data_IF_598047496609
#
_entry.id   IF_598047496609
#
_cell.length_a   1.000
_cell.length_b   1.000
_cell.length_c   1.000
_cell.angle_alpha   90.00
_cell.angle_beta   90.00
_cell.angle_gamma   90.00
#
_symmetry.space_group_name_H-M   'P 1'
#
loop_
_entity.id
_entity.type
_entity.pdbx_description
1 polymer ?
#
# COMPACT_ATOMS: atom_id res chain seq x y z
N UNK A 1 39.39 20.47 25.83
CA UNK A 1 37.96 19.57 26.46
C UNK A 1 37.27 19.81 24.71
N UNK A 2 37.42 18.57 24.54
CA UNK A 2 36.33 18.51 23.17
C UNK A 2 35.18 17.96 23.66
N UNK A 3 33.96 17.36 23.55
CA UNK A 3 33.19 17.09 24.02
C UNK A 3 32.61 15.42 23.13
N UNK A 4 33.06 14.19 22.98
CA UNK A 4 32.58 13.29 22.39
C UNK A 4 30.98 13.19 21.98
N UNK A 5 30.29 13.86 20.93
CA UNK A 5 28.86 13.46 21.16
C UNK A 5 28.64 11.54 20.89
N UNK A 6 28.64 10.96 21.55
CA UNK A 6 28.16 9.69 21.18
C UNK A 6 26.69 9.59 20.37
N UNK A 7 26.98 9.33 18.90
CA UNK A 7 26.09 8.80 17.84
C UNK A 7 24.96 7.89 19.21
N UNK A 8 23.96 7.86 19.39
CA UNK A 8 23.10 6.76 19.97
C UNK A 8 22.37 6.62 18.83
N UNK A 9 23.18 4.99 18.40
CA UNK A 9 22.25 4.01 17.39
C UNK A 9 21.33 3.62 18.19
N UNK A 10 19.56 4.03 17.96
CA UNK A 10 18.61 3.19 18.19
C UNK A 10 18.77 1.97 17.72
N UNK A 11 18.90 1.47 18.73
CA UNK A 11 18.81 -0.53 19.08
C UNK A 11 17.49 -0.35 18.79
N UNK A 12 16.86 -0.37 17.46
CA UNK A 12 15.00 -1.17 16.86
C UNK A 12 14.92 -2.08 17.33
N UNK A 13 14.14 -2.13 18.45
CA UNK A 13 13.79 -3.70 18.63
C UNK A 13 13.10 -4.63 17.25
N UNK A 14 14.08 -6.31 17.72
CA UNK A 14 13.88 -6.88 16.68
C UNK A 14 12.14 -7.34 16.51
N UNK A 15 11.30 -7.46 17.30
CA UNK A 15 10.26 -7.60 16.98
C UNK A 15 9.03 -6.71 16.31
N UNK A 16 9.48 -5.28 16.57
CA UNK A 16 8.70 -4.28 15.94
C UNK A 16 9.27 -4.01 13.99
N UNK A 17 10.24 -4.14 14.29
CA UNK A 17 11.19 -4.05 12.84
C UNK A 17 10.59 -5.42 12.05
N UNK A 18 10.38 -6.35 12.91
CA UNK A 18 9.78 -7.64 12.40
C UNK A 18 8.09 -7.51 11.93
N UNK A 19 7.77 -6.55 12.03
CA UNK A 19 6.22 -6.45 12.67
C UNK A 19 6.27 -5.52 11.02
N UNK A 20 6.98 -4.09 11.05
CA UNK A 20 7.30 -3.51 10.21
C UNK A 20 7.41 -3.86 8.56
N UNK A 21 8.33 -5.07 8.58
CA UNK A 21 8.54 -5.70 7.74
C UNK A 21 7.67 -6.95 7.01
N UNK A 22 6.51 -7.26 7.98
CA UNK A 22 5.55 -8.01 7.28
C UNK A 22 4.12 -6.89 7.13
N UNK A 23 4.39 -5.44 7.69
CA UNK A 23 3.32 -4.90 7.31
C UNK A 23 3.58 -3.83 5.58
N UNK A 24 4.77 -3.93 5.63
CA UNK A 24 5.79 -3.39 4.30
C UNK A 24 5.15 -4.45 2.65
N UNK A 25 5.16 -5.94 3.26
CA UNK A 25 5.28 -6.80 2.72
C UNK A 25 3.53 -7.30 1.76
N UNK A 26 2.52 -7.30 3.01
CA UNK A 26 1.35 -6.90 2.83
C UNK A 26 0.73 -5.52 1.89
N UNK A 27 1.37 -4.18 1.91
CA UNK A 27 1.40 -3.49 1.06
C UNK A 27 1.90 -4.02 -0.51
N UNK A 28 2.86 -4.58 -0.45
CA UNK A 28 3.70 -5.33 -1.81
C UNK A 28 2.60 -6.31 -2.53
N UNK A 29 2.23 -6.84 -1.54
CA UNK A 29 1.20 -8.50 -2.29
C UNK A 29 -0.11 -7.57 -2.82
N UNK A 30 -0.92 -6.54 -2.15
CA UNK A 30 -1.85 -6.04 -2.21
C UNK A 30 -1.96 -4.64 -3.33
N UNK A 31 -1.46 -4.37 -2.60
CA UNK A 31 -0.85 -2.54 -3.61
C UNK A 31 -0.09 -2.74 -4.99
N UNK A 32 0.32 -3.50 -5.75
CA UNK A 32 1.43 -3.22 -6.86
C UNK A 32 1.00 -2.29 -7.83
N UNK A 33 0.25 -1.27 -7.58
CA UNK A 33 0.25 -0.21 -8.57
C UNK A 33 0.99 1.10 -8.28
N UNK A 34 2.52 0.68 -7.79
CA UNK A 34 3.39 1.33 -7.68
C UNK A 34 3.97 2.27 -9.03
N UNK A 35 4.04 0.94 -10.26
CA UNK A 35 4.47 1.30 -11.35
C UNK A 35 3.70 2.62 -12.23
N UNK A 36 2.37 2.10 -12.16
CA UNK A 36 1.19 3.01 -12.74
C UNK A 36 0.96 4.37 -12.36
N UNK A 37 0.97 4.53 -10.76
CA UNK A 37 1.80 5.51 -10.32
C UNK A 37 2.40 6.68 -10.36
N UNK A 38 3.48 5.64 -10.24
CA UNK A 38 4.53 6.55 -10.76
C UNK A 38 4.76 7.19 -12.14
N UNK A 39 4.49 6.03 -13.08
CA UNK A 39 3.99 6.75 -14.47
C UNK A 39 2.88 7.91 -14.73
N UNK A 40 1.81 8.09 -14.30
CA UNK A 40 0.57 8.23 -14.21
C UNK A 40 0.95 9.78 -13.76
N UNK A 41 1.56 10.30 -12.23
CA UNK A 41 2.44 10.98 -11.73
C UNK A 41 3.07 11.78 -12.64
N UNK A 42 4.06 11.25 -12.85
CA UNK A 42 5.48 11.90 -14.17
C UNK A 42 4.77 12.49 -15.48
N UNK A 43 3.72 11.99 -15.68
CA UNK A 43 3.10 12.41 -17.19
C UNK A 43 2.34 13.54 -16.67
N UNK A 44 1.54 13.59 -15.53
CA UNK A 44 0.62 15.06 -14.86
C UNK A 44 1.88 15.93 -14.39
N UNK A 45 3.31 15.57 -14.26
CA UNK A 45 4.17 16.48 -14.00
C UNK A 45 5.06 16.81 -15.11
N UNK A 46 5.55 16.64 -16.09
CA UNK A 46 6.26 16.90 -17.05
C UNK A 46 5.37 17.73 -18.20
N UNK A 47 3.57 17.37 -17.86
CA UNK A 47 2.61 18.13 -18.95
C UNK A 47 2.16 19.69 -18.33
N UNK A 48 2.97 19.66 -16.85
CA UNK A 48 2.07 20.75 -15.86
C UNK A 48 1.50 21.12 -15.78
N UNK A 49 0.57 19.44 -15.93
CA UNK A 49 -1.03 19.55 -15.06
C UNK A 49 -0.90 19.17 -13.19
N UNK A 50 0.68 20.00 -13.09
CA UNK A 50 1.04 20.15 -12.01
C UNK A 50 0.41 20.62 -10.45
N UNK A 51 -0.45 21.27 -10.66
CA UNK A 51 -1.44 22.07 -9.21
C UNK A 51 -1.68 20.99 -8.83
N UNK A 52 -1.73 19.38 -8.93
CA UNK A 52 -1.66 18.08 -7.89
C UNK A 52 -1.16 18.07 -7.17
N UNK A 53 -0.23 18.07 -6.74
CA UNK A 53 0.83 17.78 -5.53
C UNK A 53 0.21 18.83 -4.29
N UNK A 54 -1.09 19.19 -4.14
CA UNK A 54 -1.96 19.32 -3.29
C UNK A 54 -2.75 18.18 -2.47
N UNK A 55 -3.10 17.87 -3.32
CA UNK A 55 -3.83 16.35 -3.40
C UNK A 55 -3.64 15.65 -2.56
N UNK A 56 -2.26 15.14 -2.91
CA UNK A 56 -1.67 13.67 -1.88
C UNK A 56 -0.85 14.54 -0.79
N UNK A 57 -1.32 16.35 -0.50
CA UNK A 57 -0.72 16.45 0.91
C UNK A 57 -2.02 16.62 2.50
N UNK A 58 -3.05 16.18 1.41
CA UNK A 58 -4.17 15.86 2.75
C UNK A 58 -4.89 17.67 2.50
N UNK A 59 -4.30 18.93 1.90
CA UNK A 59 -5.01 20.25 1.90
C UNK A 59 -5.60 20.64 0.56
N UNK A 60 -7.03 20.35 0.40
CA UNK A 60 -7.95 20.60 -0.45
C UNK A 60 -8.36 19.51 -1.87
N UNK A 61 -9.82 19.75 -1.54
CA UNK A 61 -10.55 18.65 -2.12
C UNK A 61 -10.40 19.26 -3.87
N UNK A 62 -10.19 17.79 -4.67
CA UNK A 62 -10.36 17.75 -6.36
C UNK A 62 -11.27 18.72 -6.53
N UNK A 63 -10.65 20.10 -6.79
CA UNK A 63 -11.52 21.17 -7.60
C UNK A 63 -10.25 22.06 -8.60
N UNK A 64 -10.75 21.40 -10.18
CA UNK A 64 -10.11 22.47 -11.20
C UNK A 64 -8.93 22.58 -11.74
N UNK A 65 -9.09 20.55 -12.03
CA UNK A 65 -8.33 20.28 -13.64
C UNK A 65 -9.54 19.33 -14.16
N UNK A 66 -10.04 20.21 -14.91
CA UNK A 66 -11.01 19.66 -16.15
C UNK A 66 -10.09 17.65 -16.19
N UNK A 67 -11.56 16.82 -15.61
CA UNK A 67 -10.62 15.39 -15.83
C UNK A 67 -10.77 14.97 -16.56
N UNK A 68 -11.20 15.97 -18.14
CA UNK A 68 -11.39 15.76 -19.54
C UNK A 68 -9.89 16.02 -20.62
N UNK A 69 -9.21 16.75 -19.56
CA UNK A 69 -8.01 17.69 -20.41
C UNK A 69 -6.61 16.77 -19.54
N UNK A 70 -6.29 16.16 -18.49
CA UNK A 70 -5.74 15.40 -18.27
C UNK A 70 -5.73 13.99 -18.44
N UNK A 71 -6.93 13.40 -18.73
CA UNK A 71 -7.34 12.11 -19.71
C UNK A 71 -6.75 12.33 -21.18
N UNK A 72 -7.35 13.00 -21.39
CA UNK A 72 -6.81 13.46 -23.02
C UNK A 72 -5.02 13.30 -23.44
N UNK A 73 -4.63 13.96 -22.19
CA UNK A 73 -2.81 14.18 -22.31
C UNK A 73 -2.26 12.96 -21.69
N UNK A 74 -2.56 12.58 -20.65
CA UNK A 74 -2.21 11.22 -20.06
C UNK A 74 -2.76 10.26 -20.07
N UNK A 75 -3.59 9.52 -20.71
CA UNK A 75 -5.25 9.17 -20.87
C UNK A 75 -4.60 7.44 -20.81
N UNK A 76 -3.48 7.00 -21.15
CA UNK A 76 -2.59 5.16 -21.72
C UNK A 76 -2.22 5.58 -19.78
N UNK A 77 -1.47 6.25 -19.14
CA UNK A 77 -0.90 6.11 -17.96
C UNK A 77 -2.64 6.01 -16.91
N UNK A 78 -3.43 6.97 -17.40
CA UNK A 78 -4.40 7.13 -16.36
C UNK A 78 -5.28 6.05 -16.35
N UNK A 79 -5.94 5.09 -18.08
CA UNK A 79 -6.52 3.73 -18.16
C UNK A 79 -5.33 2.55 -17.48
N UNK A 80 -4.26 2.64 -17.42
CA UNK A 80 -3.12 1.56 -16.87
C UNK A 80 -3.35 1.38 -15.49
N UNK A 81 -3.57 2.72 -14.74
CA UNK A 81 -3.54 2.84 -13.22
C UNK A 81 -4.79 2.05 -12.97
N UNK A 82 -6.25 3.19 -13.51
CA UNK A 82 -7.27 2.13 -13.51
C UNK A 82 -7.68 1.08 -13.66
N UNK A 83 -7.02 0.30 -14.55
CA UNK A 83 -6.89 -1.03 -14.65
C UNK A 83 -6.21 -1.98 -13.64
N UNK A 84 -5.11 -0.82 -13.09
CA UNK A 84 -4.23 -1.84 -11.96
C UNK A 84 -5.29 -1.47 -10.88
N UNK A 85 -6.11 -0.70 -10.46
CA UNK A 85 -6.94 -0.57 -9.00
C UNK A 85 -7.98 -1.47 -9.21
N UNK A 86 -8.46 -1.74 -10.45
CA UNK A 86 -9.72 -2.82 -10.33
C UNK A 86 -9.15 -3.87 -10.42
N UNK A 87 -7.88 -4.12 -10.54
CA UNK A 87 -7.22 -5.41 -10.17
C UNK A 87 -6.78 -5.69 -8.89
N UNK A 88 -6.38 -4.61 -7.89
CA UNK A 88 -6.47 -4.49 -6.98
C UNK A 88 -7.45 -4.84 -5.80
N UNK A 89 -8.58 -4.24 -6.14
CA UNK A 89 -9.89 -4.42 -5.63
C UNK A 89 -10.41 -6.13 -6.03
N UNK A 90 -9.90 -7.17 -7.18
CA UNK A 90 -9.73 -8.21 -7.39
C UNK A 90 -9.34 -8.82 -6.10
N UNK A 91 -8.01 -8.79 -6.07
CA UNK A 91 -6.75 -8.89 -4.91
C UNK A 91 -7.70 -8.95 -3.20
N UNK A 92 -7.94 -8.08 -3.30
CA UNK A 92 -8.88 -7.95 -2.08
C UNK A 92 -9.93 -8.54 -2.05
N UNK A 93 -10.86 -8.69 -2.89
CA UNK A 93 -11.88 -9.82 -2.73
C UNK A 93 -11.58 -11.01 -2.63
N UNK A 94 -10.27 -11.58 -3.50
CA UNK A 94 -10.05 -12.82 -2.70
C UNK A 94 -9.54 -13.21 -1.88
N UNK A 95 -8.71 -12.34 -1.11
CA UNK A 95 -7.80 -11.89 0.33
C UNK A 95 -9.39 -12.41 0.98
N UNK A 96 -10.52 -11.46 0.94
CA UNK A 96 -11.43 -11.46 1.73
C UNK A 96 -12.37 -12.62 2.12
N UNK A 97 -12.47 -13.15 0.87
CA UNK A 97 -12.79 -14.55 0.37
C UNK A 97 -12.19 -15.87 1.50
N UNK A 98 -10.71 -15.81 1.40
CA UNK A 98 -10.25 -17.09 1.83
C UNK A 98 -9.48 -16.49 2.71
N UNK A 99 -9.41 -15.37 3.34
CA UNK A 99 -8.33 -15.11 4.64
C UNK A 99 -9.10 -14.24 5.55
N UNK A 100 -10.59 -14.43 5.41
CA UNK A 100 -11.42 -13.27 5.99
C UNK A 100 -11.56 -13.90 7.37
N UNK A 101 -11.21 -14.95 8.02
CA UNK A 101 -11.30 -15.32 9.53
C UNK A 101 -10.11 -15.13 10.42
N UNK A 102 -8.82 -15.15 9.57
CA UNK A 102 -7.36 -14.69 9.93
C UNK A 102 -7.40 -12.94 10.00
N UNK A 103 -7.99 -12.39 9.37
CA UNK A 103 -8.39 -11.19 8.76
C UNK A 103 -8.99 -10.50 10.21
N UNK A 104 -10.32 -11.10 11.28
CA UNK A 104 -11.00 -10.73 11.93
C UNK A 104 -9.88 -11.29 13.15
N UNK A 105 -8.98 -12.43 13.09
CA UNK A 105 -8.52 -12.59 14.23
C UNK A 105 -7.07 -11.74 14.28
N UNK A 106 -6.53 -11.33 13.47
CA UNK A 106 -5.48 -10.19 13.38
C UNK A 106 -6.20 -9.08 14.04
N UNK A 107 -7.51 -8.44 13.86
CA UNK A 107 -8.00 -6.99 13.70
C UNK A 107 -8.23 -7.74 15.48
N UNK A 108 -9.08 -8.45 15.91
CA UNK A 108 -9.09 -9.10 17.44
C UNK A 108 -7.95 -8.33 17.93
N UNK A 109 -6.90 -9.31 17.83
CA UNK A 109 -5.28 -8.81 18.21
C UNK A 109 -4.91 -7.34 18.16
N UNK A 110 -4.83 -6.37 17.33
CA UNK A 110 -4.95 -5.49 17.35
C UNK A 110 -5.63 -4.71 17.94
N UNK A 111 -6.54 -4.70 18.09
CA UNK A 111 -7.75 -4.35 19.23
C UNK A 111 -7.42 -4.57 20.42
N UNK A 112 -7.12 -5.65 21.20
CA UNK A 112 -6.78 -5.94 22.29
C UNK A 112 -5.29 -5.35 22.59
N UNK A 113 -4.29 -5.18 22.18
CA UNK A 113 -2.90 -4.48 22.00
C UNK A 113 -2.43 -3.30 21.08
N UNK A 114 -3.56 -2.31 21.33
CA UNK A 114 -3.85 -1.38 20.43
C UNK A 114 -2.34 -0.39 20.40
N UNK A 115 -1.46 -0.90 22.04
CA UNK A 115 -1.06 -0.25 22.77
C UNK A 115 0.48 -0.51 21.75
N UNK A 116 0.62 -1.84 21.71
CA UNK A 116 2.11 -2.87 21.38
C UNK A 116 1.25 -3.78 20.30
N UNK A 117 1.47 -2.67 19.61
CA UNK A 117 0.24 -4.07 18.19
C UNK A 117 1.74 -5.20 17.51
N UNK A 118 3.42 -4.64 18.07
CA UNK A 118 3.89 -5.97 17.89
C UNK A 118 3.68 -7.08 18.47
N UNK A 119 2.95 -7.40 19.64
CA UNK A 119 2.59 -8.78 19.94
C UNK A 119 1.68 -9.15 19.13
N UNK A 120 1.17 -8.61 17.89
CA UNK A 120 0.08 -9.10 16.96
C UNK A 120 0.80 -10.15 15.53
N UNK A 121 2.19 -10.11 15.89
CA UNK A 121 3.45 -10.45 14.70
C UNK A 121 2.89 -11.96 14.16
N UNK A 122 2.67 -13.31 15.31
CA UNK A 122 2.29 -14.17 14.61
C UNK A 122 0.87 -14.15 13.87
N UNK A 123 -0.02 -13.33 14.71
CA UNK A 123 -1.52 -13.00 13.52
C UNK A 123 -1.39 -12.48 12.48
N UNK A 124 -0.26 -11.05 12.32
CA UNK A 124 0.27 -10.76 10.82
C UNK A 124 0.89 -11.69 9.50
N UNK A 125 1.55 -12.91 10.74
CA UNK A 125 2.23 -13.63 9.36
C UNK A 125 1.68 -14.83 8.91
N UNK A 126 0.23 -15.02 10.03
CA UNK A 126 -0.80 -16.11 9.36
C UNK A 126 -1.79 -16.14 8.22
N UNK A 127 -1.78 -13.99 8.58
CA UNK A 127 -2.63 -13.68 7.47
C UNK A 127 -1.84 -13.44 6.51
N UNK A 128 -0.46 -12.80 6.34
CA UNK A 128 -0.06 -12.70 4.78
C UNK A 128 0.40 -13.95 4.45
N UNK A 129 0.73 -15.12 5.06
CA UNK A 129 0.57 -16.23 4.09
C UNK A 129 -0.60 -16.79 4.00
N UNK A 130 -1.67 -16.58 4.00
CA UNK A 130 -2.79 -16.75 3.79
C UNK A 130 -2.95 -15.85 2.09
N UNK A 131 -2.61 -14.88 2.42
CA UNK A 131 -2.51 -13.54 1.75
C UNK A 131 -2.23 -13.99 -0.40
N UNK A 132 -0.86 -13.80 0.21
CA UNK A 132 0.04 -14.69 -0.39
C UNK A 132 -0.06 -15.57 -1.19
N UNK A 133 -0.43 -17.11 -0.83
CA UNK A 133 -0.82 -17.76 -1.21
C UNK A 133 -2.34 -18.05 -1.94
N UNK A 134 -3.24 -17.18 -1.90
CA UNK A 134 -4.43 -16.96 -1.99
C UNK A 134 -4.08 -16.00 -3.23
N UNK A 135 -3.56 -15.04 -3.54
CA UNK A 135 -3.49 -14.41 -4.68
C UNK A 135 -2.21 -15.18 -5.64
N UNK A 136 -1.28 -15.75 -5.19
CA UNK A 136 -0.79 -17.21 -6.17
C UNK A 136 -1.66 -18.00 -6.98
N UNK A 137 -2.17 -18.54 -5.82
CA UNK A 137 -3.52 -19.51 -6.89
C UNK A 137 -4.32 -18.67 -7.60
N UNK A 138 -4.72 -17.40 -7.41
CA UNK A 138 -5.59 -16.86 -8.40
C UNK A 138 -4.95 -15.95 -9.16
N UNK A 139 -3.72 -15.97 -9.68
CA UNK A 139 -2.90 -14.94 -10.36
C UNK A 139 -3.24 -15.11 -11.79
N UNK A 140 -3.44 -16.29 -12.82
CA UNK A 140 -4.20 -16.33 -13.81
C UNK A 140 -5.60 -15.41 -13.99
N UNK A 141 -6.48 -15.62 -13.36
CA UNK A 141 -7.53 -14.79 -13.29
C UNK A 141 -7.30 -13.09 -13.48
N UNK A 142 -6.00 -12.86 -12.27
CA UNK A 142 -6.14 -11.35 -12.14
C UNK A 142 -4.98 -11.09 -13.16
N UNK A 143 -4.67 -11.72 -14.28
CA UNK A 143 -3.69 -11.17 -15.49
C UNK A 143 -4.87 -10.41 -17.15
N UNK A 144 -6.16 -11.10 -16.93
CA UNK A 144 -7.16 -11.09 -18.08
C UNK A 144 -7.24 -9.58 -17.90
#
# INVERSE_FOLDING_TARGET
KKMGGQGSKRVVDPVVQRFDELMDHFDKVLDRCDKETIAYTKCINDKGVGDVAAIYAGRSRPGNLPQDKAQGVCGSSAQALATCFERREQRYAIVRKHCGSLHSGYETCMMDNAKNPELCVSAVEGLLKCVTESIDRHRPDLRT
#
